data_IF_076080893446
#
_entry.id   IF_076080893446
#
_cell.length_a   1.000
_cell.length_b   1.000
_cell.length_c   1.000
_cell.angle_alpha   90.00
_cell.angle_beta   90.00
_cell.angle_gamma   90.00
#
_symmetry.space_group_name_H-M   'P 1'
#
loop_
_entity.id
_entity.type
_entity.pdbx_description
1 polymer ?
#
# COMPACT_ATOMS: atom_id res chain seq x y z
N UNK A 1 -7.83 12.01 9.60
CA UNK A 1 -6.79 12.59 8.12
C UNK A 1 -5.97 11.22 8.47
N UNK A 2 -6.13 10.03 7.26
CA UNK A 2 -5.53 9.26 7.46
C UNK A 2 -3.86 9.62 7.00
N UNK A 3 -2.76 8.56 8.04
CA UNK A 3 -1.47 8.97 7.42
C UNK A 3 -1.02 7.93 6.78
N UNK A 4 -0.23 8.43 5.65
CA UNK A 4 0.46 7.03 5.18
C UNK A 4 0.98 6.00 5.25
N UNK A 5 1.73 5.89 6.29
CA UNK A 5 2.03 4.89 7.33
C UNK A 5 0.54 3.75 7.50
N UNK A 6 -0.53 4.56 8.19
CA UNK A 6 -1.46 4.19 8.73
C UNK A 6 -2.23 2.81 7.36
N UNK A 7 -1.82 2.96 6.24
CA UNK A 7 -2.58 2.97 5.15
C UNK A 7 -1.47 1.55 4.61
N UNK A 8 -0.48 1.80 4.69
CA UNK A 8 0.86 1.01 4.63
C UNK A 8 0.62 -0.15 5.56
N UNK A 9 0.61 0.38 7.39
CA UNK A 9 0.46 -0.91 7.89
C UNK A 9 -0.63 -1.92 7.58
N UNK A 10 -2.11 -1.48 7.26
CA UNK A 10 -3.81 -1.68 7.27
C UNK A 10 -3.31 -3.05 5.65
N UNK A 11 -2.56 -2.38 4.79
CA UNK A 11 -2.34 -3.10 3.81
C UNK A 11 -1.95 -4.36 4.16
N UNK A 12 -0.48 -4.33 5.33
CA UNK A 12 0.15 -5.58 5.29
C UNK A 12 -0.47 -5.98 6.41
N UNK A 13 -1.63 -5.45 7.39
CA UNK A 13 -2.15 -6.77 8.15
C UNK A 13 -2.94 -7.12 7.29
N UNK A 14 -4.11 -6.96 6.35
CA UNK A 14 -5.11 -7.43 5.80
C UNK A 14 -4.09 -8.16 4.73
N UNK A 15 -2.91 -8.64 4.48
CA UNK A 15 -1.95 -9.17 3.59
C UNK A 15 -1.63 -10.59 4.47
N UNK A 16 -1.51 -10.01 5.60
CA UNK A 16 -1.25 -11.39 6.84
C UNK A 16 -2.40 -12.00 7.24
N UNK A 17 -3.39 -11.29 7.39
CA UNK A 17 -4.38 -12.06 6.97
C UNK A 17 -5.20 -13.10 5.94
N UNK A 18 -4.57 -12.46 4.74
CA UNK A 18 -5.40 -12.98 3.42
C UNK A 18 -4.46 -14.13 3.41
N UNK A 19 -3.25 -14.67 4.59
CA UNK A 19 -2.00 -15.53 4.09
C UNK A 19 -2.29 -16.45 5.03
N UNK A 20 -2.65 -16.02 6.18
CA UNK A 20 -3.03 -16.50 7.18
C UNK A 20 -4.11 -17.67 6.74
N UNK A 21 -5.32 -17.22 6.23
CA UNK A 21 -6.48 -17.95 5.26
C UNK A 21 -6.07 -19.39 4.28
N UNK A 22 -4.83 -19.33 3.90
CA UNK A 22 -3.88 -19.92 2.88
C UNK A 22 -3.98 -19.44 1.70
N UNK A 23 -5.11 -18.04 1.50
CA UNK A 23 -4.88 -17.79 0.17
C UNK A 23 -3.91 -16.43 0.12
N UNK A 24 -3.27 -16.62 -1.53
CA UNK A 24 -2.43 -16.21 -1.80
C UNK A 24 -2.80 -14.10 -2.29
N UNK A 25 -2.59 -13.39 -1.71
CA UNK A 25 -2.84 -12.13 -2.34
C UNK A 25 -2.08 -11.59 -3.72
N UNK A 26 -3.07 -11.25 -4.42
CA UNK A 26 -2.77 -10.33 -6.03
C UNK A 26 -2.39 -8.97 -6.40
N UNK A 27 -3.29 -8.43 -5.60
CA UNK A 27 -3.52 -6.93 -5.54
C UNK A 27 -3.60 -5.95 -4.43
N UNK A 28 -3.46 -4.45 -4.13
CA UNK A 28 -4.21 -3.79 -3.31
C UNK A 28 -4.84 -2.98 -4.45
N UNK A 29 -6.60 -2.79 -4.16
CA UNK A 29 -7.40 -2.01 -4.20
C UNK A 29 -7.32 -0.81 -3.47
N UNK A 30 -7.60 0.53 -3.38
CA UNK A 30 -7.46 1.20 -2.83
C UNK A 30 -7.95 2.79 -3.50
N UNK A 31 -8.83 3.41 -3.21
CA UNK A 31 -8.75 4.56 -3.58
C UNK A 31 -8.06 5.96 -3.71
N UNK A 32 -7.78 6.34 -4.91
CA UNK A 32 -6.42 7.06 -5.84
C UNK A 32 -6.16 8.57 -4.65
N UNK A 33 -7.60 8.96 -4.06
CA UNK A 33 -6.66 9.67 -2.78
C UNK A 33 -5.82 9.51 -1.85
N UNK A 34 -6.02 8.19 -1.79
CA UNK A 34 -5.35 7.55 -0.45
C UNK A 34 -4.10 6.74 -0.88
N UNK A 35 -4.09 6.16 -1.87
CA UNK A 35 -2.57 6.08 -2.72
C UNK A 35 -1.74 7.22 -2.85
N UNK A 36 -2.33 8.57 -3.22
CA UNK A 36 -1.81 9.43 -3.23
C UNK A 36 -0.79 10.25 -2.28
N UNK A 37 -1.71 10.12 -0.50
CA UNK A 37 -0.67 10.04 0.53
C UNK A 37 0.27 9.54 0.58
N UNK A 38 0.27 8.10 -0.07
CA UNK A 38 1.37 7.08 0.32
C UNK A 38 2.49 7.13 -0.70
N UNK A 39 2.20 7.60 -2.00
CA UNK A 39 3.23 8.30 -3.44
C UNK A 39 4.01 9.71 -2.62
N UNK A 40 2.85 10.71 -1.53
CA UNK A 40 3.61 12.14 -1.35
C UNK A 40 4.86 11.54 -0.39
N UNK A 41 4.54 10.40 0.55
CA UNK A 41 5.15 9.55 1.84
C UNK A 41 6.53 8.92 1.08
N UNK A 42 6.35 8.47 -0.15
CA UNK A 42 7.58 7.76 -0.97
C UNK A 42 8.51 8.95 -1.63
N UNK A 43 7.97 9.71 -1.92
CA UNK A 43 8.61 11.15 -2.72
C UNK A 43 9.48 11.90 -1.09
N UNK A 44 9.00 11.65 -0.14
CA UNK A 44 9.38 12.27 1.09
C UNK A 44 10.63 11.32 1.60
N UNK A 45 10.06 10.22 1.74
CA UNK A 45 11.28 9.39 2.30
C UNK A 45 12.91 9.40 0.79
N UNK A 46 12.70 9.97 -0.45
CA UNK A 46 13.52 10.12 -1.80
C UNK A 46 14.48 10.99 -1.14
N UNK A 47 13.65 12.20 -0.33
CA UNK A 47 14.70 13.57 -0.15
C UNK A 47 15.32 13.33 0.68
N UNK A 48 15.12 12.20 2.01
CA UNK A 48 16.56 11.82 2.69
C UNK A 48 17.06 10.74 1.80
N UNK A 49 18.73 11.11 1.71
CA UNK A 49 19.74 10.84 0.33
C UNK A 49 19.85 9.14 1.53
N UNK A 50 18.82 8.05 1.27
CA UNK A 50 18.19 6.87 1.96
C UNK A 50 17.74 5.86 0.72
N UNK A 51 18.24 4.55 0.42
CA UNK A 51 17.62 3.33 -0.28
C UNK A 51 15.71 3.62 -0.20
N UNK A 52 15.10 3.54 -0.92
CA UNK A 52 13.47 3.76 -1.43
C UNK A 52 13.10 2.34 -0.49
N UNK A 53 12.17 2.25 0.41
CA UNK A 53 11.98 0.82 1.15
C UNK A 53 11.64 -0.34 -0.01
N UNK A 54 11.74 -1.43 0.07
CA UNK A 54 12.08 -2.54 -1.05
C UNK A 54 10.66 -2.93 -1.25
N UNK A 55 9.77 -2.52 -0.28
CA UNK A 55 8.29 -2.78 0.17
C UNK A 55 7.02 -1.70 -0.62
N UNK A 56 7.83 -0.52 -1.35
CA UNK A 56 7.17 0.33 -1.71
C UNK A 56 7.81 0.47 -3.16
N UNK A 57 7.23 0.75 -4.19
CA UNK A 57 7.52 1.10 -5.25
C UNK A 57 6.69 2.09 -5.63
N UNK A 58 6.34 2.46 -7.14
CA UNK A 58 5.64 3.74 -7.96
C UNK A 58 4.12 3.28 -7.71
N UNK A 59 4.13 1.79 -8.22
CA UNK A 59 2.67 1.77 -8.36
C UNK A 59 2.55 -0.14 -7.95
N UNK A 60 3.11 -0.17 -6.78
CA UNK A 60 2.89 -1.50 -5.81
C UNK A 60 3.45 -1.30 -4.48
N UNK A 61 2.89 -2.43 -3.40
CA UNK A 61 3.03 -1.84 -1.95
C UNK A 61 2.97 -3.69 -1.82
N UNK A 62 4.11 -3.86 -0.78
CA UNK A 62 4.86 -5.51 -0.61
C UNK A 62 4.39 -6.19 -1.84
N UNK A 63 4.89 -5.78 -2.92
CA UNK A 63 4.71 -6.26 -4.26
C UNK A 63 3.77 -6.44 -5.18
N UNK A 64 2.40 -6.29 -3.96
CA UNK A 64 1.48 -6.40 -4.88
C UNK A 64 0.86 -4.77 -5.40
N UNK A 65 0.38 -5.33 -7.17
CA UNK A 65 0.04 -3.84 -8.16
C UNK A 65 -0.44 -3.37 -7.46
N UNK A 66 -0.85 -2.03 -7.80
CA UNK A 66 -2.40 -1.02 -6.61
C UNK A 66 -3.36 -0.83 -7.89
N UNK A 67 -4.04 -1.23 -7.75
CA UNK A 67 -5.41 -0.97 -8.27
C UNK A 67 -6.53 -0.17 -7.92
N UNK A 68 -7.21 1.03 -8.74
CA UNK A 68 -8.07 2.04 -8.14
C UNK A 68 -9.61 1.31 -8.02
N UNK A 69 -9.79 1.76 -6.95
CA UNK A 69 -11.35 1.25 -6.45
C UNK A 69 -12.47 1.96 -6.74
N UNK A 70 -13.58 1.92 -6.50
CA UNK A 70 -14.45 2.87 -6.37
C UNK A 70 -15.34 2.82 -4.67
N UNK A 71 -14.93 1.97 -3.88
CA UNK A 71 -15.33 1.71 -2.59
C UNK A 71 -14.42 2.24 -1.64
N UNK A 72 -14.77 3.04 -0.53
CA UNK A 72 -14.40 3.57 0.29
C UNK A 72 -13.15 2.46 1.22
N UNK A 73 -12.17 2.46 1.64
CA UNK A 73 -10.87 1.94 2.50
C UNK A 73 -9.84 1.29 1.77
N UNK A 74 -9.13 0.07 2.01
CA UNK A 74 -8.31 -0.25 1.23
C UNK A 74 -8.64 -1.89 1.46
N UNK A 75 -8.62 -2.28 0.21
CA UNK A 75 -8.56 -3.85 0.02
C UNK A 75 -7.60 -4.89 -0.61
N UNK A 76 -6.93 -5.62 -0.16
CA UNK A 76 -6.29 -6.89 -0.78
C UNK A 76 -6.87 -7.63 -1.09
N UNK A 77 -7.15 -8.65 -2.21
CA UNK A 77 -7.45 -9.71 -2.82
C UNK A 77 -6.48 -10.41 -3.13
#
# INVERSE_FOLDING_TARGET
MERAEEIIAEVYRQITETRSRGVQPEKVIILPALWQLVKDYRQSLGIINGPHPDYLTENSLFGLEIWYGNTPGIRVE
#
